data_IF_014641568418
#
_entry.id   IF_014641568418
#
_cell.length_a   1.000
_cell.length_b   1.000
_cell.length_c   1.000
_cell.angle_alpha   90.00
_cell.angle_beta   90.00
_cell.angle_gamma   90.00
#
_symmetry.space_group_name_H-M   'P 1'
#
loop_
_entity.id
_entity.type
_entity.pdbx_description
1 polymer ?
#
# COMPACT_ATOMS: atom_id res chain seq x y z
N UNK A 1 -17.65 -3.88 24.82
CA UNK A 1 -16.31 -4.11 25.02
C UNK A 1 -15.84 -4.84 24.17
N UNK A 2 -14.73 -3.79 23.55
CA UNK A 2 -13.74 -3.99 22.15
C UNK A 2 -12.81 -4.67 22.69
N UNK A 3 -12.31 -5.82 22.12
CA UNK A 3 -11.39 -6.66 22.45
C UNK A 3 -9.87 -6.44 21.61
N UNK A 4 -9.56 -5.09 22.26
CA UNK A 4 -8.13 -4.64 22.67
C UNK A 4 -7.01 -5.74 22.78
N UNK A 5 -6.40 -5.97 21.90
CA UNK A 5 -5.55 -7.39 22.27
C UNK A 5 -4.73 -6.28 23.09
N UNK A 6 -3.78 -7.04 24.00
CA UNK A 6 -2.95 -6.24 24.77
C UNK A 6 -1.06 -5.95 24.00
N UNK A 7 -1.18 -4.23 24.05
CA UNK A 7 -0.05 -4.12 23.73
C UNK A 7 1.40 -4.87 23.36
N UNK A 8 1.75 -4.94 22.33
CA UNK A 8 2.79 -5.56 21.35
C UNK A 8 4.24 -5.13 21.35
N UNK A 9 5.09 -5.53 21.97
CA UNK A 9 6.54 -4.75 21.96
C UNK A 9 7.05 -4.91 21.05
N UNK A 10 7.21 -6.31 19.98
CA UNK A 10 7.63 -6.02 18.56
C UNK A 10 6.59 -6.31 17.51
N UNK A 11 7.13 -6.18 16.12
CA UNK A 11 6.39 -6.35 15.10
C UNK A 11 6.41 -7.81 15.22
N UNK A 12 7.24 -8.93 15.31
CA UNK A 12 7.31 -10.02 15.29
C UNK A 12 6.16 -11.06 16.03
N UNK A 13 5.60 -10.26 17.17
CA UNK A 13 4.73 -10.75 17.94
C UNK A 13 3.26 -10.30 17.28
N UNK A 14 3.52 -8.74 16.65
CA UNK A 14 2.07 -9.04 15.99
C UNK A 14 1.76 -9.81 14.71
N UNK A 15 2.81 -10.26 14.03
CA UNK A 15 3.17 -11.11 12.81
C UNK A 15 2.35 -12.57 13.38
N UNK A 16 3.06 -12.99 14.54
CA UNK A 16 2.87 -14.59 14.92
C UNK A 16 1.59 -14.40 15.17
N UNK A 17 0.82 -13.25 16.30
CA UNK A 17 -1.00 -13.12 16.26
C UNK A 17 -1.34 -13.10 14.59
N UNK A 18 -1.52 -12.38 13.94
CA UNK A 18 -1.72 -12.30 12.75
C UNK A 18 -1.91 -13.66 12.38
N UNK A 19 -0.75 -14.75 12.19
CA UNK A 19 -0.81 -16.23 11.57
C UNK A 19 -1.44 -17.19 12.50
N UNK A 20 -1.85 -16.82 13.49
CA UNK A 20 -2.39 -17.63 14.24
C UNK A 20 -4.47 -16.86 14.83
N UNK A 21 -3.76 -16.02 14.12
CA UNK A 21 -5.63 -15.74 13.60
C UNK A 21 -6.48 -16.19 11.91
N UNK A 22 -5.31 -16.14 11.14
CA UNK A 22 -5.06 -16.76 9.81
C UNK A 22 -5.89 -18.20 10.03
N UNK A 23 -5.60 -18.80 11.10
CA UNK A 23 -6.02 -20.67 11.29
C UNK A 23 -7.68 -20.41 11.08
N UNK A 24 -8.36 -19.72 11.77
CA UNK A 24 -9.57 -19.27 11.82
C UNK A 24 -10.01 -18.34 10.76
N UNK A 25 -9.76 -17.59 10.17
CA UNK A 25 -10.33 -16.61 9.56
C UNK A 25 -9.33 -16.89 7.74
N UNK A 26 -10.01 -16.57 6.63
CA UNK A 26 -9.65 -16.41 5.58
C UNK A 26 -8.64 -15.11 5.68
N UNK A 27 -9.39 -13.92 5.89
CA UNK A 27 -8.81 -12.74 5.35
C UNK A 27 -9.00 -11.82 6.50
N UNK A 28 -8.02 -11.16 6.83
CA UNK A 28 -7.06 -9.99 8.08
C UNK A 28 -7.10 -8.93 6.66
N UNK A 29 -7.88 -7.82 7.21
CA UNK A 29 -7.25 -6.24 6.88
C UNK A 29 -6.90 -5.38 7.56
N UNK A 30 -6.22 -4.82 7.36
CA UNK A 30 -5.02 -3.99 8.14
C UNK A 30 -5.29 -2.76 7.89
N UNK A 31 -5.77 -1.39 8.48
CA UNK A 31 -5.87 -0.38 8.05
C UNK A 31 -4.27 0.44 9.01
N UNK A 32 -3.28 0.97 8.40
CA UNK A 32 -2.26 1.54 9.37
C UNK A 32 -1.65 2.69 8.21
N UNK A 33 -1.28 3.66 9.39
CA UNK A 33 -0.99 4.94 8.93
C UNK A 33 0.71 4.54 8.53
N UNK A 34 1.22 5.84 7.57
CA UNK A 34 2.66 5.37 7.42
C UNK A 34 3.32 5.30 8.13
N UNK A 35 4.89 4.74 8.04
CA UNK A 35 5.77 5.03 8.98
C UNK A 35 5.16 3.95 10.64
N UNK A 36 4.04 3.35 10.03
CA UNK A 36 3.72 2.15 11.46
C UNK A 36 4.60 0.86 11.35
N UNK A 37 4.86 0.68 10.22
CA UNK A 37 5.66 -0.04 9.57
C UNK A 37 4.58 -1.87 9.15
N UNK A 38 4.39 -1.29 8.41
CA UNK A 38 3.33 -2.15 7.25
C UNK A 38 4.33 -2.67 6.55
N UNK A 39 5.20 -2.89 5.82
CA UNK A 39 6.45 -3.42 4.87
C UNK A 39 6.98 -4.12 5.78
N UNK A 40 7.44 -3.86 7.15
CA UNK A 40 8.62 -4.64 8.23
C UNK A 40 7.49 -5.66 8.92
N UNK A 41 6.14 -5.53 9.19
CA UNK A 41 5.40 -6.79 9.47
C UNK A 41 5.26 -7.71 8.38
N UNK A 42 4.97 -6.98 6.80
CA UNK A 42 5.10 -8.29 5.83
C UNK A 42 5.82 -9.16 5.94
N UNK A 43 7.16 -8.69 6.21
CA UNK A 43 8.73 -9.45 6.10
C UNK A 43 8.64 -10.22 7.40
N UNK A 44 8.11 -9.25 8.71
CA UNK A 44 8.73 -10.99 9.79
C UNK A 44 7.11 -11.71 9.46
N UNK A 45 6.16 -11.40 8.91
CA UNK A 45 4.76 -12.42 8.50
C UNK A 45 5.43 -13.44 7.94
N UNK A 46 6.29 -12.86 6.60
CA UNK A 46 6.88 -14.18 5.76
C UNK A 46 8.00 -14.36 6.52
N UNK A 47 8.69 -14.39 7.25
CA UNK A 47 10.04 -14.94 7.75
C UNK A 47 9.82 -15.56 8.93
N UNK A 48 8.76 -15.29 9.74
CA UNK A 48 7.86 -16.72 10.40
C UNK A 48 7.53 -18.10 9.75
N UNK A 49 7.28 -17.60 8.16
CA UNK A 49 6.74 -18.94 7.69
C UNK A 49 7.80 -19.53 6.92
N UNK A 50 8.92 -19.34 7.13
CA UNK A 50 10.16 -19.99 6.50
C UNK A 50 10.80 -21.43 7.72
N UNK A 51 10.12 -22.23 7.41
CA UNK A 51 10.84 -23.38 8.14
C UNK A 51 11.52 -24.46 7.56
N UNK A 52 12.46 -24.97 8.30
CA UNK A 52 13.88 -25.68 7.70
C UNK A 52 13.98 -25.16 6.31
N UNK A 53 13.88 -23.88 5.61
CA UNK A 53 14.48 -23.40 4.19
C UNK A 53 13.37 -23.43 3.20
N UNK A 54 11.95 -24.01 3.80
CA UNK A 54 10.66 -24.43 2.93
C UNK A 54 9.83 -23.06 3.41
N UNK A 55 9.29 -22.12 2.61
CA UNK A 55 8.80 -21.07 2.45
C UNK A 55 7.26 -21.30 2.22
N UNK A 56 6.16 -20.50 2.79
CA UNK A 56 5.26 -20.69 2.56
C UNK A 56 4.14 -19.17 2.17
N UNK A 57 4.77 -18.08 1.90
CA UNK A 57 4.42 -17.31 2.19
C UNK A 57 4.47 -16.43 0.87
N UNK A 58 3.60 -15.76 -0.04
CA UNK A 58 4.07 -14.75 -1.34
C UNK A 58 3.55 -13.62 -0.85
N UNK A 59 4.25 -12.67 -1.17
CA UNK A 59 4.29 -10.96 -0.83
C UNK A 59 4.23 -10.11 -1.85
N UNK A 60 3.03 -9.06 -2.06
CA UNK A 60 3.31 -7.65 -2.25
C UNK A 60 3.55 -6.60 -1.43
N UNK A 61 4.81 -5.55 -1.43
CA UNK A 61 5.58 -4.59 -0.41
C UNK A 61 6.66 -4.17 -1.62
N UNK A 62 7.13 -2.84 -0.72
CA UNK A 62 8.17 -2.15 -1.62
C UNK A 62 9.38 -3.40 -1.80
N UNK A 63 9.44 -4.00 -1.51
CA UNK A 63 11.06 -5.33 -1.86
C UNK A 63 10.30 -5.92 -3.04
N UNK A 64 9.30 -5.97 -3.09
CA UNK A 64 8.72 -7.01 -4.51
C UNK A 64 8.65 -5.30 -5.74
N UNK A 65 8.51 -4.24 -5.50
CA UNK A 65 8.37 -3.12 -6.41
C UNK A 65 10.55 -3.19 -6.91
N UNK A 66 10.63 -3.20 -5.91
CA UNK A 66 12.21 -3.22 -6.29
C UNK A 66 12.91 -3.90 -6.91
N UNK A 67 12.35 -5.05 -7.14
CA UNK A 67 12.80 -6.27 -8.05
C UNK A 67 12.64 -5.61 -9.76
N UNK A 68 11.90 -4.43 -9.78
CA UNK A 68 11.99 -3.86 -11.19
C UNK A 68 12.22 -2.21 -11.11
N UNK A 69 13.78 -2.23 -12.02
CA UNK A 69 14.58 -1.03 -12.13
C UNK A 69 14.75 -0.62 -13.40
N UNK A 70 14.10 0.94 -13.45
CA UNK A 70 14.09 1.40 -15.02
C UNK A 70 15.61 1.60 -14.71
N UNK A 71 16.11 1.79 -16.20
CA UNK A 71 17.70 2.31 -16.54
C UNK A 71 17.34 3.66 -17.63
N UNK A 72 17.27 4.58 -16.88
CA UNK A 72 17.01 5.63 -16.88
C UNK A 72 18.15 6.86 -17.43
N UNK A 73 19.36 6.29 -17.64
CA UNK A 73 20.64 7.37 -17.88
C UNK A 73 21.30 6.50 -19.22
N UNK A 74 20.73 6.19 -20.29
CA UNK A 74 21.27 5.59 -21.12
C UNK A 74 21.93 6.54 -22.30
N UNK A 75 23.12 6.22 -23.03
CA UNK A 75 23.64 7.05 -24.13
C UNK A 75 22.51 7.34 -24.67
N UNK A 76 22.28 8.32 -25.36
CA UNK A 76 21.56 9.43 -26.47
C UNK A 76 19.91 8.75 -26.22
N UNK A 77 19.30 8.28 -24.75
CA UNK A 77 18.03 8.15 -24.54
C UNK A 77 16.91 7.43 -25.22
N UNK A 78 17.74 6.72 -26.26
CA UNK A 78 17.03 5.85 -26.99
C UNK A 78 16.45 4.29 -27.04
N UNK A 79 16.36 3.94 -25.37
CA UNK A 79 15.96 2.60 -24.90
C UNK A 79 15.32 2.47 -23.70
N UNK A 80 14.14 3.08 -23.55
CA UNK A 80 13.80 3.37 -22.38
C UNK A 80 12.84 2.15 -21.52
N UNK A 81 13.90 1.60 -20.72
CA UNK A 81 12.90 -0.21 -20.26
C UNK A 81 13.60 -0.48 -18.83
N UNK A 82 12.56 -1.45 -18.53
CA UNK A 82 12.96 -1.71 -17.01
C UNK A 82 12.93 -3.28 -16.85
N UNK A 83 14.32 -2.88 -15.83
CA UNK A 83 14.97 -4.28 -15.67
C UNK A 83 14.42 -4.89 -14.69
N UNK A 84 14.46 -6.17 -14.80
CA UNK A 84 13.78 -7.34 -13.91
C UNK A 84 14.88 -8.48 -13.16
N UNK A 85 14.74 -8.01 -11.64
CA UNK A 85 15.35 -9.00 -10.85
C UNK A 85 15.37 -10.54 -11.39
N UNK A 86 15.55 -11.14 -11.94
CA UNK A 86 15.36 -12.86 -12.49
C UNK A 86 16.16 -13.57 -11.38
N UNK A 87 17.08 -13.06 -10.39
CA UNK A 87 17.58 -14.17 -9.58
C UNK A 87 16.62 -14.40 -8.23
N UNK A 88 15.26 -13.49 -8.18
CA UNK A 88 14.21 -13.30 -7.51
C UNK A 88 13.47 -14.53 -7.06
N UNK A 89 13.30 -15.36 -6.02
CA UNK A 89 12.85 -16.50 -6.04
C UNK A 89 11.08 -16.10 -6.07
N UNK A 90 10.77 -14.76 -6.65
CA UNK A 90 9.73 -14.77 -7.22
C UNK A 90 9.28 -14.59 -8.44
N UNK A 91 9.97 -14.97 -9.30
CA UNK A 91 10.05 -15.43 -10.83
C UNK A 91 10.43 -16.78 -11.35
N UNK A 92 10.99 -17.21 -10.22
CA UNK A 92 11.06 -18.92 -9.98
C UNK A 92 9.88 -19.47 -11.18
N UNK A 93 10.61 -19.95 -12.05
CA UNK A 93 9.52 -21.01 -12.98
C UNK A 93 8.41 -19.89 -13.98
N UNK A 94 8.43 -18.57 -13.96
CA UNK A 94 7.16 -18.23 -14.79
C UNK A 94 7.62 -17.91 -16.47
N UNK A 95 8.69 -18.39 -16.69
CA UNK A 95 8.67 -18.93 -18.04
C UNK A 95 8.06 -19.58 -18.57
N UNK A 96 7.76 -20.95 -17.78
CA UNK A 96 6.68 -21.94 -18.64
C UNK A 96 5.47 -21.42 -18.50
N UNK A 97 4.75 -20.42 -18.11
CA UNK A 97 3.62 -20.03 -17.87
C UNK A 97 2.67 -19.22 -18.35
N UNK A 98 3.68 -18.76 -19.67
CA UNK A 98 2.94 -17.79 -20.50
C UNK A 98 2.70 -16.19 -19.39
N UNK A 99 3.70 -15.77 -18.77
CA UNK A 99 3.23 -14.74 -17.78
C UNK A 99 2.63 -13.63 -18.35
N UNK A 100 3.38 -13.08 -19.43
CA UNK A 100 3.39 -12.20 -20.11
C UNK A 100 1.64 -11.94 -20.77
N UNK A 101 0.82 -12.89 -21.21
CA UNK A 101 -0.61 -13.09 -21.42
C UNK A 101 -1.38 -12.41 -20.34
N UNK A 102 -0.47 -13.51 -19.05
CA UNK A 102 -1.77 -13.56 -18.33
C UNK A 102 -1.72 -11.81 -17.60
N UNK A 103 -0.85 -11.05 -17.42
CA UNK A 103 -0.20 -10.08 -16.92
C UNK A 103 -0.70 -9.34 -18.12
N UNK A 104 -0.51 -9.37 -19.32
CA UNK A 104 -1.59 -8.55 -20.49
C UNK A 104 -2.98 -8.67 -20.24
N UNK A 105 -3.94 -9.38 -19.51
CA UNK A 105 -5.41 -9.91 -19.31
C UNK A 105 -5.89 -8.93 -17.93
N UNK A 106 -4.69 -9.34 -17.09
CA UNK A 106 -5.20 -8.27 -16.50
C UNK A 106 -5.14 -6.59 -15.89
N UNK A 107 -3.75 -6.90 -16.88
CA UNK A 107 -3.66 -5.11 -16.78
C UNK A 107 -4.28 -4.11 -17.90
N UNK A 108 -5.29 -4.78 -18.72
CA UNK A 108 -6.03 -4.50 -19.70
C UNK A 108 -6.97 -3.49 -19.26
N UNK A 109 -7.30 -3.85 -17.49
CA UNK A 109 -8.56 -3.00 -16.64
C UNK A 109 -8.27 -2.19 -16.16
N UNK A 110 -7.09 -2.19 -15.98
CA UNK A 110 -6.37 -0.51 -15.82
C UNK A 110 -5.71 0.36 -16.54
N UNK A 111 -5.26 -0.33 -17.50
CA UNK A 111 -4.21 0.61 -18.14
C UNK A 111 -4.58 0.49 -19.69
N UNK A 112 -3.87 1.31 -20.74
CA UNK A 112 -4.30 1.13 -22.22
C UNK A 112 -2.80 1.13 -22.85
N UNK A 113 -1.18 1.31 -21.83
CA UNK A 113 -0.70 0.80 -22.50
C UNK A 113 -0.28 -0.70 -22.23
N UNK A 114 0.88 -1.38 -23.10
CA UNK A 114 1.33 -2.39 -23.48
C UNK A 114 2.45 -2.28 -23.38
N UNK A 115 2.89 -4.11 -22.99
CA UNK A 115 4.40 -4.31 -23.18
C UNK A 115 5.36 -5.17 -23.46
N UNK A 116 6.45 -5.91 -23.78
CA UNK A 116 6.90 -7.29 -24.14
C UNK A 116 8.12 -7.22 -22.81
N UNK A 117 8.34 -8.31 -22.51
CA UNK A 117 9.42 -9.03 -22.03
C UNK A 117 10.46 -9.18 -23.23
N UNK A 118 11.63 -8.69 -22.89
CA UNK A 118 12.71 -8.99 -23.33
C UNK A 118 13.78 -9.37 -22.82
N UNK A 119 14.90 -10.29 -23.63
CA UNK A 119 16.14 -11.06 -23.01
C UNK A 119 17.18 -10.74 -23.85
N UNK A 120 18.22 -10.19 -23.56
CA UNK A 120 19.47 -9.78 -24.24
C UNK A 120 20.37 -10.23 -23.72
N UNK A 121 21.11 -11.31 -24.29
CA UNK A 121 23.14 -12.00 -23.68
C UNK A 121 23.92 -10.72 -23.95
N UNK A 122 24.62 -10.45 -23.27
CA UNK A 122 25.42 -9.71 -22.59
C UNK A 122 26.93 -10.11 -22.24
N UNK A 123 27.89 -9.07 -22.88
CA UNK A 123 29.00 -9.95 -22.85
C UNK A 123 29.62 -10.33 -21.09
N UNK A 124 30.70 -10.77 -20.65
CA UNK A 124 30.93 -11.18 -19.67
C UNK A 124 31.38 -9.55 -19.23
N UNK A 125 32.45 -8.78 -20.16
CA UNK A 125 32.79 -7.19 -19.61
C UNK A 125 31.87 -6.76 -18.88
N UNK A 126 30.59 -6.68 -19.86
CA UNK A 126 29.34 -5.85 -19.36
C UNK A 126 28.84 -6.36 -17.95
N UNK A 127 28.87 -7.61 -18.16
CA UNK A 127 28.16 -8.36 -16.64
C UNK A 127 29.21 -8.05 -15.42
N UNK A 128 30.12 -7.97 -15.28
CA UNK A 128 31.39 -7.49 -14.52
C UNK A 128 31.68 -5.61 -14.21
N UNK A 129 31.12 -5.03 -15.15
CA UNK A 129 31.09 -3.68 -15.54
C UNK A 129 29.11 -2.99 -14.47
N UNK A 130 28.43 -3.86 -14.75
CA UNK A 130 26.89 -3.59 -14.68
C UNK A 130 26.67 -3.28 -12.91
N UNK A 131 26.21 -2.09 -12.53
CA UNK A 131 26.63 -1.36 -11.30
C UNK A 131 25.34 -2.07 -10.54
N UNK A 132 24.16 -2.91 -11.10
CA UNK A 132 22.82 -4.13 -10.62
C UNK A 132 23.25 -5.27 -11.22
N UNK A 133 24.57 -6.30 -10.58
CA UNK A 133 24.37 -7.34 -10.89
C UNK A 133 23.71 -8.36 -10.71
N UNK A 134 22.07 -8.13 -9.69
CA UNK A 134 21.09 -8.66 -9.61
C UNK A 134 20.07 -9.04 -10.62
N UNK A 135 19.86 -8.11 -11.91
CA UNK A 135 18.93 -8.67 -12.93
C UNK A 135 20.18 -9.53 -13.88
N UNK A 136 21.18 -10.36 -13.75
CA UNK A 136 21.94 -10.87 -14.38
C UNK A 136 21.80 -12.18 -14.11
N UNK A 137 21.07 -12.66 -15.19
CA UNK A 137 21.62 -14.27 -15.11
C UNK A 137 22.27 -15.36 -15.98
N UNK A 138 22.46 -16.33 -15.53
CA UNK A 138 24.08 -17.26 -16.27
C UNK A 138 22.99 -18.57 -16.96
N UNK A 139 23.25 -18.63 -18.12
CA UNK A 139 22.55 -19.39 -18.85
C UNK A 139 23.51 -20.88 -19.85
N UNK A 140 24.13 -21.82 -19.84
CA UNK A 140 24.66 -22.19 -20.56
C UNK A 140 25.88 -21.72 -20.80
N UNK A 141 26.77 -20.98 -19.69
CA UNK A 141 27.91 -19.88 -19.92
C UNK A 141 27.92 -18.46 -20.18
N UNK A 142 26.37 -17.86 -20.73
CA UNK A 142 26.65 -16.64 -21.36
C UNK A 142 25.51 -16.20 -20.34
N UNK A 143 25.64 -14.48 -20.19
CA UNK A 143 24.83 -13.24 -19.16
C UNK A 143 23.63 -13.42 -19.99
N UNK A 144 22.57 -12.93 -19.38
CA UNK A 144 21.31 -12.87 -20.07
C UNK A 144 21.12 -11.16 -19.24
N UNK A 145 20.11 -10.01 -19.37
CA UNK A 145 19.46 -9.29 -18.46
C UNK A 145 18.40 -9.58 -19.49
N UNK A 146 16.65 -9.57 -18.45
CA UNK A 146 15.54 -9.63 -18.89
C UNK A 146 15.23 -8.02 -18.48
N UNK A 147 14.41 -7.46 -19.94
CA UNK A 147 13.66 -6.47 -19.22
C UNK A 147 12.21 -6.40 -20.24
N UNK A 148 11.82 -5.27 -19.63
CA UNK A 148 10.15 -5.21 -19.86
C UNK A 148 10.44 -3.35 -20.82
N UNK A 149 9.93 -3.82 -22.10
CA UNK A 149 9.57 -2.46 -22.89
C UNK A 149 8.54 -2.41 -22.99
N UNK A 150 8.11 -0.92 -22.73
CA UNK A 150 6.61 -0.83 -23.29
C UNK A 150 6.16 -0.01 -24.06
N UNK A 151 4.90 -0.32 -24.52
CA UNK A 151 4.36 0.47 -25.85
C UNK A 151 2.89 0.76 -25.76
N UNK A 152 2.43 2.09 -26.38
CA UNK A 152 1.24 2.16 -26.52
C UNK A 152 0.97 2.41 -27.99
N UNK A 153 -0.89 2.62 -28.41
CA UNK A 153 -1.41 2.95 -29.45
C UNK A 153 -1.28 3.93 -29.84
N UNK A 154 -0.72 4.86 -30.33
CA UNK A 154 -0.95 6.51 -30.81
C UNK A 154 -1.67 7.05 -32.15
N UNK A 155 -2.44 7.67 -32.07
CA UNK A 155 -3.15 8.25 -33.48
C UNK A 155 -2.42 9.16 -34.11
N UNK A 156 -1.63 9.12 -34.94
CA UNK A 156 -0.78 10.56 -35.46
C UNK A 156 -1.80 10.56 -37.37
N UNK A 157 -2.07 11.82 -37.64
CA UNK A 157 -2.89 11.21 -39.08
C UNK A 157 -4.06 10.79 -39.33
N UNK A 158 -4.62 10.85 -38.40
CA UNK A 158 -6.08 9.82 -38.43
C UNK A 158 -5.15 7.50 -39.01
N UNK A 159 -3.97 7.64 -38.94
CA UNK A 159 -3.82 6.32 -38.71
C UNK A 159 -2.91 6.12 -37.42
N UNK A 160 -3.54 4.87 -36.88
CA UNK A 160 -2.83 4.26 -35.73
C UNK A 160 -1.70 3.79 -36.28
N UNK A 161 0.02 3.96 -35.37
CA UNK A 161 1.06 3.44 -34.76
C UNK A 161 0.99 2.96 -33.61
N UNK A 162 1.83 1.78 -33.35
CA UNK A 162 2.68 1.53 -31.90
C UNK A 162 3.30 2.83 -32.00
N UNK A 163 3.76 2.93 -30.73
CA UNK A 163 5.46 3.57 -30.38
C UNK A 163 5.63 2.93 -29.37
N UNK A 164 6.72 2.13 -29.54
CA UNK A 164 7.45 1.41 -28.39
C UNK A 164 8.50 1.90 -27.33
N UNK A 165 9.36 1.45 -26.73
CA UNK A 165 10.21 2.11 -25.66
C UNK A 165 9.96 3.16 -24.94
N UNK A 166 8.30 3.37 -24.55
CA UNK A 166 7.79 4.53 -24.03
C UNK A 166 8.04 4.12 -22.68
N UNK A 167 8.63 5.82 -21.58
CA UNK A 167 8.40 5.76 -20.20
C UNK A 167 6.86 6.07 -19.92
N UNK A 168 6.43 5.02 -19.02
CA UNK A 168 5.40 4.83 -18.59
C UNK A 168 5.16 5.45 -16.91
N UNK A 169 4.77 6.66 -16.56
CA UNK A 169 3.99 7.33 -14.86
C UNK A 169 4.67 6.45 -13.82
N UNK A 170 4.46 7.10 -12.82
CA UNK A 170 4.66 6.27 -11.66
C UNK A 170 3.34 5.20 -11.38
N UNK A 171 2.13 6.17 -11.40
CA UNK A 171 1.26 5.83 -10.79
C UNK A 171 0.91 4.08 -12.38
N UNK A 172 0.89 4.17 -13.38
CA UNK A 172 1.02 3.53 -14.41
C UNK A 172 2.11 2.17 -14.04
N UNK A 173 3.50 2.68 -13.70
CA UNK A 173 4.40 1.15 -12.65
C UNK A 173 3.91 0.39 -11.93
N UNK A 174 3.04 1.16 -11.05
CA UNK A 174 2.76 0.80 -9.95
C UNK A 174 1.54 -0.43 -10.02
N UNK A 175 0.62 0.36 -11.06
CA UNK A 175 -0.22 -0.65 -11.89
C UNK A 175 0.19 -2.18 -11.96
N UNK A 176 1.52 -1.78 -13.21
CA UNK A 176 2.35 -2.82 -13.67
C UNK A 176 2.57 -3.78 -12.76
N UNK A 177 3.01 -3.52 -11.86
CA UNK A 177 4.06 -3.98 -10.51
C UNK A 177 2.84 -4.94 -10.14
N UNK A 178 1.63 -4.62 -9.13
CA UNK A 178 0.64 -4.99 -9.33
C UNK A 178 -0.11 -5.86 -9.87
N UNK A 179 -0.31 -5.70 -11.56
CA UNK A 179 -0.67 -6.65 -12.31
C UNK A 179 -0.16 -7.74 -12.67
N UNK A 180 1.40 -7.47 -12.42
CA UNK A 180 2.52 -8.76 -12.65
C UNK A 180 2.40 -9.78 -11.46
N UNK A 181 2.24 -8.73 -9.80
CA UNK A 181 2.15 -10.02 -8.82
C UNK A 181 0.94 -10.78 -8.60
N UNK A 182 -0.47 -10.22 -9.33
CA UNK A 182 -1.24 -10.98 -9.11
C UNK A 182 -1.58 -11.91 -10.87
N UNK A 183 -0.75 -11.67 -11.27
CA UNK A 183 -0.76 -12.99 -12.29
C UNK A 183 0.74 -13.99 -11.49
N UNK A 184 1.16 -13.84 -10.91
CA UNK A 184 2.13 -14.60 -9.89
C UNK A 184 1.18 -15.83 -9.03
N UNK A 185 0.25 -14.64 -8.30
CA UNK A 185 -0.28 -14.87 -7.13
C UNK A 185 -1.75 -16.06 -8.26
N UNK A 186 -1.81 -15.72 -9.41
CA UNK A 186 -2.85 -17.03 -10.16
C UNK A 186 -2.62 -18.09 -10.03
N UNK A 187 -0.82 -18.09 -10.55
CA UNK A 187 -0.02 -19.70 -10.35
C UNK A 187 -0.37 -20.10 -9.33
N UNK A 188 -0.36 -19.23 -7.91
CA UNK A 188 -0.87 -20.12 -6.95
C UNK A 188 -2.05 -20.68 -6.63
N UNK A 189 -3.17 -19.91 -7.05
CA UNK A 189 -4.38 -20.23 -6.62
C UNK A 189 -5.16 -21.59 -8.01
N UNK A 190 -4.06 -21.52 -9.21
CA UNK A 190 -3.77 -22.43 -10.50
C UNK A 190 -3.71 -23.86 -9.56
N UNK A 191 -2.69 -23.82 -8.86
CA UNK A 191 -1.73 -24.87 -8.43
C UNK A 191 -2.39 -26.24 -8.04
N UNK A 192 -2.57 -26.86 -8.36
CA UNK A 192 -3.19 -28.39 -8.07
C UNK A 192 -2.38 -29.26 -6.75
N UNK A 193 -1.06 -29.09 -6.86
CA UNK A 193 -0.08 -30.03 -6.18
C UNK A 193 1.27 -28.98 -5.29
N UNK A 194 1.36 -29.22 -4.58
CA UNK A 194 2.69 -28.59 -3.51
C UNK A 194 3.73 -28.23 -4.72
N UNK A 195 3.88 -29.00 -5.62
CA UNK A 195 5.28 -29.42 -6.31
C UNK A 195 4.97 -28.61 -7.71
N UNK A 196 4.03 -28.08 -8.24
CA UNK A 196 3.33 -27.25 -9.00
C UNK A 196 4.26 -25.81 -8.68
N UNK A 197 4.60 -24.78 -9.86
CA UNK A 197 5.07 -23.45 -9.38
C UNK A 197 3.92 -22.43 -8.51
N UNK A 198 4.46 -21.70 -7.35
CA UNK A 198 3.74 -21.64 -6.14
C UNK A 198 2.80 -21.92 -6.10
N UNK A 199 2.41 -24.01 -6.05
CA UNK A 199 2.00 -24.86 -5.19
C UNK A 199 2.18 -24.54 -3.43
N UNK A 200 3.71 -23.94 -2.88
CA UNK A 200 3.58 -23.66 -1.68
C UNK A 200 3.21 -22.84 -1.08
N UNK A 201 2.39 -22.06 -1.92
CA UNK A 201 1.85 -20.77 -1.19
C UNK A 201 0.39 -21.23 -0.64
N UNK A 202 0.72 -20.92 0.73
CA UNK A 202 -0.43 -20.94 1.80
C UNK A 202 -0.90 -20.01 1.99
N UNK A 203 -0.15 -18.35 2.32
CA UNK A 203 -0.64 -17.51 2.71
C UNK A 203 -0.15 -16.21 1.71
N UNK A 204 -0.83 -15.03 1.23
CA UNK A 204 -0.43 -13.78 0.50
C UNK A 204 -0.37 -12.82 1.50
N UNK A 205 0.56 -11.84 1.46
CA UNK A 205 0.66 -10.64 2.47
C UNK A 205 0.69 -9.60 1.45
N UNK A 206 -0.42 -8.68 1.30
CA UNK A 206 -0.08 -7.10 0.41
C UNK A 206 -0.15 -6.28 1.05
N UNK A 207 0.89 -5.74 1.03
CA UNK A 207 1.05 -4.54 1.77
C UNK A 207 0.83 -3.18 0.81
N UNK A 208 0.05 -2.41 1.05
CA UNK A 208 -0.30 -0.69 0.01
C UNK A 208 0.16 -1.27 -1.44
N UNK A 209 -1.10 -2.48 -1.64
CA UNK A 209 -0.83 -2.74 -3.49
C UNK A 209 -0.72 -1.25 -4.19
N UNK A 210 -1.69 -0.33 -3.89
CA UNK A 210 -2.00 0.69 -4.71
C UNK A 210 -0.99 2.15 -4.57
N UNK A 211 -0.34 2.62 -4.50
CA UNK A 211 -0.25 4.06 -4.26
C UNK A 211 0.39 5.02 -5.68
N UNK A 212 0.03 6.36 -5.45
CA UNK A 212 -0.21 7.18 -6.47
C UNK A 212 -0.81 6.67 -7.45
N UNK A 213 -2.04 6.30 -7.31
CA UNK A 213 -2.65 6.46 -8.67
C UNK A 213 -3.99 7.03 -8.57
N UNK A 214 -4.49 6.88 -9.54
CA UNK A 214 -6.30 8.24 -9.71
C UNK A 214 -6.98 7.47 -8.84
N UNK A 215 -8.49 7.77 -8.18
CA UNK A 215 -9.10 7.09 -7.46
C UNK A 215 -10.47 6.15 -8.37
N UNK A 216 -10.34 6.27 -9.03
CA UNK A 216 -11.16 5.43 -9.95
C UNK A 216 -10.22 3.67 -10.29
N UNK A 217 -9.35 3.72 -10.90
CA UNK A 217 -8.92 2.38 -10.65
C UNK A 217 -8.30 2.21 -9.18
N UNK A 218 -8.25 2.73 -8.06
CA UNK A 218 -8.07 2.37 -7.19
C UNK A 218 -9.55 1.86 -6.53
N UNK A 219 -11.00 2.56 -6.54
CA UNK A 219 -11.92 1.90 -6.65
C UNK A 219 -11.98 0.21 -7.21
N UNK A 220 -11.32 0.25 -8.91
CA UNK A 220 -11.42 -1.34 -9.93
C UNK A 220 -10.37 -2.33 -8.64
N UNK A 221 -9.97 -2.16 -8.76
CA UNK A 221 -8.48 -2.68 -7.80
C UNK A 221 -9.39 -3.53 -6.53
N UNK A 222 -9.48 -2.33 -5.74
CA UNK A 222 -10.17 -3.09 -4.47
C UNK A 222 -11.75 -3.83 -4.71
N UNK A 223 -12.64 -3.78 -5.62
CA UNK A 223 -13.38 -4.52 -6.26
C UNK A 223 -12.98 -5.58 -6.93
N UNK A 224 -12.00 -5.80 -7.70
CA UNK A 224 -11.56 -6.89 -8.41
C UNK A 224 -11.19 -7.78 -7.63
N UNK A 225 -10.07 -7.10 -6.71
CA UNK A 225 -9.32 -8.13 -5.32
C UNK A 225 -10.54 -8.65 -4.77
N UNK A 226 -11.57 -8.06 -4.26
CA UNK A 226 -12.72 -8.34 -3.35
C UNK A 226 -13.55 -9.40 -3.99
N UNK A 227 -13.43 -9.74 -5.21
CA UNK A 227 -14.48 -10.78 -5.82
C UNK A 227 -13.22 -11.98 -6.34
N UNK A 228 -12.08 -12.01 -6.04
CA UNK A 228 -10.89 -12.52 -6.01
C UNK A 228 -11.12 -13.28 -4.90
N UNK A 229 -11.06 -12.51 -3.92
CA UNK A 229 -10.72 -13.02 -2.14
C UNK A 229 -11.93 -13.48 -1.97
N UNK A 230 -13.00 -13.61 -2.12
CA UNK A 230 -14.76 -14.24 -1.78
C UNK A 230 -14.69 -15.75 -3.11
N UNK A 231 -13.90 -16.25 -4.02
CA UNK A 231 -13.64 -16.97 -4.48
C UNK A 231 -13.47 -18.31 -3.76
N UNK A 232 -14.49 -19.61 -3.72
CA UNK A 232 -14.54 -20.46 -2.54
C UNK A 232 -13.35 -21.29 -3.34
N UNK A 233 -12.87 -21.63 -4.15
CA UNK A 233 -11.97 -22.22 -5.05
C UNK A 233 -10.35 -21.60 -4.49
N UNK A 234 -10.04 -20.30 -4.38
CA UNK A 234 -9.29 -19.68 -3.54
C UNK A 234 -9.14 -20.49 -1.87
N UNK A 235 -8.04 -21.47 -1.87
CA UNK A 235 -7.72 -21.93 -0.79
C UNK A 235 -6.82 -21.22 0.18
N UNK A 236 -6.24 -19.92 -0.38
CA UNK A 236 -5.06 -19.06 0.49
C UNK A 236 -5.62 -18.25 1.38
N UNK A 237 -4.79 -18.02 2.34
CA UNK A 237 -4.94 -16.61 3.35
C UNK A 237 -4.46 -15.89 2.81
N UNK A 238 -5.32 -14.29 3.44
CA UNK A 238 -4.96 -12.99 3.44
C UNK A 238 -4.82 -12.06 4.40
N UNK A 239 -3.88 -11.25 4.29
CA UNK A 239 -3.10 -10.41 5.19
C UNK A 239 -2.85 -9.11 4.23
N UNK A 240 -3.57 -7.90 4.26
CA UNK A 240 -4.03 -7.07 3.71
C UNK A 240 -3.69 -5.43 4.09
N UNK A 241 -2.52 -5.02 4.40
CA UNK A 241 -2.20 -3.92 4.65
C UNK A 241 -2.75 -2.66 3.97
N UNK A 242 -3.02 -1.46 4.34
CA UNK A 242 -3.09 -0.41 3.47
C UNK A 242 -3.11 1.09 4.59
N UNK A 243 -2.66 2.05 3.88
CA UNK A 243 -2.50 3.66 4.27
C UNK A 243 -3.89 4.30 3.56
N UNK A 244 -4.31 3.68 3.06
CA UNK A 244 -5.19 4.23 2.26
C UNK A 244 -6.99 3.67 2.54
N UNK A 245 -7.47 5.08 2.92
CA UNK A 245 -8.98 4.64 3.09
C UNK A 245 -9.98 4.65 2.19
N UNK A 246 -10.02 5.09 1.50
CA UNK A 246 -10.47 4.97 0.50
C UNK A 246 -10.85 3.28 -0.13
N UNK A 247 -9.64 2.62 -0.25
CA UNK A 247 -9.28 1.59 -0.39
C UNK A 247 -9.69 0.50 0.48
N UNK A 248 -9.66 0.98 1.58
CA UNK A 248 -9.76 0.46 2.74
C UNK A 248 -11.14 -0.08 3.01
N UNK A 249 -11.91 0.75 2.66
CA UNK A 249 -13.46 0.87 2.97
C UNK A 249 -14.29 0.10 1.78
N UNK A 250 -13.58 0.38 0.14
CA UNK A 250 -14.51 -0.24 -0.73
C UNK A 250 -13.94 -1.51 -0.32
N UNK A 251 -12.82 -2.19 -0.55
CA UNK A 251 -12.45 -4.05 -0.04
C UNK A 251 -13.21 -3.69 1.32
N UNK A 252 -13.23 -3.30 2.20
CA UNK A 252 -14.70 -4.08 3.34
C UNK A 252 -15.93 -4.10 3.34
N UNK A 253 -16.05 -2.96 2.16
CA UNK A 253 -17.51 -3.20 2.05
C UNK A 253 -17.95 -3.79 0.70
N UNK A 254 -16.91 -4.40 -0.10
CA UNK A 254 -17.65 -5.21 -1.09
C UNK A 254 -16.92 -7.02 0.01
N UNK A 255 -15.90 -7.20 0.24
CA UNK A 255 -15.81 -8.03 1.12
C UNK A 255 -17.14 -8.50 2.41
N UNK A 256 -17.79 -7.85 3.15
CA UNK A 256 -18.83 -7.75 4.25
C UNK A 256 -19.99 -8.27 3.42
N UNK A 257 -20.63 -7.26 1.92
CA UNK A 257 -21.67 -7.92 1.33
C UNK A 257 -21.57 -9.10 0.70
N UNK A 258 -20.15 -9.34 0.17
CA UNK A 258 -20.01 -10.30 -0.32
C UNK A 258 -20.76 -10.83 -1.97
N UNK A 259 -21.07 -9.36 -2.73
CA UNK A 259 -21.60 -9.83 -3.95
C UNK A 259 -22.83 -10.76 -3.44
N UNK A 260 -23.60 -11.06 -2.43
CA UNK A 260 -24.58 -11.94 -2.17
C UNK A 260 -24.39 -12.93 -0.94
N UNK A 261 -23.38 -13.26 -0.76
CA UNK A 261 -23.11 -14.10 -0.06
C UNK A 261 -22.03 -13.67 1.48
N UNK A 262 -22.59 -13.17 2.43
CA UNK A 262 -21.73 -12.74 3.68
C UNK A 262 -20.49 -13.66 4.24
N UNK A 263 -19.30 -12.72 3.72
CA UNK A 263 -17.88 -13.10 3.96
C UNK A 263 -17.55 -12.99 5.45
N UNK A 264 -18.36 -12.03 6.22
CA UNK A 264 -18.06 -11.58 7.58
C UNK A 264 -17.38 -12.81 8.54
N UNK A 265 -17.90 -13.73 8.69
CA UNK A 265 -17.26 -15.23 9.45
C UNK A 265 -15.32 -14.97 8.61
N UNK A 266 -15.48 -15.43 7.77
CA UNK A 266 -14.29 -15.24 7.87
C UNK A 266 -13.17 -14.20 7.46
N UNK A 267 -13.96 -12.87 7.25
CA UNK A 267 -13.12 -11.42 7.60
C UNK A 267 -13.09 -11.31 9.00
N UNK A 268 -11.60 -10.18 8.99
CA UNK A 268 -11.25 -9.63 10.53
C UNK A 268 -10.67 -8.46 10.19
N UNK A 269 -10.71 -7.58 10.74
CA UNK A 269 -10.61 -6.19 10.43
C UNK A 269 -9.93 -5.51 11.91
N UNK A 270 -8.60 -4.93 11.46
CA UNK A 270 -8.10 -4.35 12.65
C UNK A 270 -7.22 -2.64 12.43
N UNK A 271 -7.46 -1.45 13.33
CA UNK A 271 -6.45 -0.94 12.94
C UNK A 271 -4.94 -0.80 13.53
N UNK A 272 -4.28 -0.73 12.83
CA UNK A 272 -2.83 -1.43 13.53
C UNK A 272 -1.97 -0.17 13.70
N UNK A 273 -1.32 0.41 14.58
CA UNK A 273 -1.27 1.49 15.68
C UNK A 273 0.50 1.34 15.88
N UNK A 274 1.34 2.39 15.81
CA UNK A 274 2.88 2.33 16.84
C UNK A 274 2.12 3.38 18.03
N UNK A 275 2.18 3.71 19.24
CA UNK A 275 2.03 4.46 19.97
C UNK A 275 3.27 5.30 20.78
N UNK A 276 3.60 6.52 20.56
CA UNK A 276 4.54 7.29 21.40
C UNK A 276 5.67 6.75 22.17
N UNK A 277 5.37 5.30 22.84
CA UNK A 277 6.14 4.08 23.86
C UNK A 277 6.81 3.56 22.83
N UNK A 278 6.71 3.54 21.70
CA UNK A 278 6.91 2.63 20.95
C UNK A 278 6.64 0.79 21.00
N UNK A 279 5.27 0.86 21.49
CA UNK A 279 4.40 -0.28 21.60
C UNK A 279 3.26 -0.52 20.68
N UNK A 280 3.11 -1.62 20.24
CA UNK A 280 2.32 -1.42 19.06
C UNK A 280 0.79 -2.29 19.02
N UNK A 281 -0.33 -1.33 18.67
CA UNK A 281 -1.81 -1.63 19.27
C UNK A 281 -2.57 -2.58 17.38
N UNK A 282 -3.15 -3.36 18.58
CA UNK A 282 -4.18 -4.01 17.15
C UNK A 282 -5.37 -3.97 17.78
N UNK A 283 -6.19 -2.70 17.35
CA UNK A 283 -7.42 -2.87 17.39
C UNK A 283 -8.70 -3.75 16.53
N UNK A 284 -9.40 -4.58 16.96
CA UNK A 284 -10.19 -4.96 16.38
C UNK A 284 -11.31 -3.91 15.79
N UNK A 285 -12.00 -3.49 14.62
CA UNK A 285 -12.83 -2.84 13.97
C UNK A 285 -14.46 -3.91 13.73
N UNK A 286 -15.16 -2.91 14.47
CA UNK A 286 -16.39 -3.96 14.39
C UNK A 286 -17.53 -4.05 12.86
N UNK A 287 -17.35 -4.82 12.71
CA UNK A 287 -18.25 -5.16 11.03
C UNK A 287 -18.99 -3.83 10.33
N UNK A 288 -20.31 -3.24 11.45
CA UNK A 288 -21.02 -2.41 10.85
C UNK A 288 -20.60 -0.88 11.29
N UNK A 289 -19.54 -0.65 11.23
CA UNK A 289 -19.16 0.71 11.52
C UNK A 289 -18.38 0.83 10.05
N UNK A 290 -19.17 2.07 9.17
CA UNK A 290 -18.46 2.74 8.44
C UNK A 290 -17.10 3.00 8.47
N UNK A 291 -15.72 2.56 8.18
CA UNK A 291 -14.29 3.25 9.08
C UNK A 291 -14.28 4.68 8.39
N UNK A 292 -14.46 5.04 9.52
CA UNK A 292 -14.32 6.58 9.47
C UNK A 292 -12.69 7.27 9.89
N UNK A 293 -12.14 6.86 8.62
CA UNK A 293 -10.79 7.78 8.57
C UNK A 293 -10.55 9.11 9.00
N UNK A 294 -11.36 10.31 9.14
CA UNK A 294 -11.50 11.43 9.76
C UNK A 294 -11.46 11.23 10.81
N UNK A 295 -12.54 9.98 11.36
CA UNK A 295 -12.76 10.47 13.08
C UNK A 295 -11.14 9.53 13.85
N UNK A 296 -10.81 8.73 12.99
CA UNK A 296 -9.79 8.02 13.78
C UNK A 296 -8.28 9.46 13.68
N UNK A 297 -8.09 10.18 12.33
CA UNK A 297 -7.17 11.22 12.23
C UNK A 297 -7.49 11.97 13.58
N UNK A 298 -8.71 12.84 13.45
CA UNK A 298 -9.54 13.72 14.68
C UNK A 298 -9.08 13.01 16.12
N UNK A 299 -9.05 11.96 16.25
CA UNK A 299 -9.04 11.39 17.59
C UNK A 299 -7.30 11.56 17.90
N UNK A 300 -6.52 10.98 16.69
CA UNK A 300 -5.54 11.00 17.37
C UNK A 300 -4.67 12.62 17.36
N UNK A 301 -5.49 13.66 17.18
CA UNK A 301 -4.92 14.58 17.16
C UNK A 301 -5.11 15.16 18.22
N UNK A 302 -6.21 14.99 18.73
CA UNK A 302 -7.15 15.19 20.31
C UNK A 302 -6.41 14.92 20.98
N UNK A 303 -5.86 13.48 20.87
CA UNK A 303 -4.74 12.97 21.78
C UNK A 303 -3.23 13.10 22.40
N UNK A 304 -3.03 13.83 20.97
CA UNK A 304 -1.52 14.20 20.72
C UNK A 304 -1.74 15.72 21.57
N UNK A 305 -2.77 16.56 21.08
CA UNK A 305 -2.77 17.91 21.61
C UNK A 305 -3.30 17.84 23.41
N UNK A 306 -4.16 16.59 24.02
CA UNK A 306 -4.34 16.97 24.91
C UNK A 306 -2.85 16.32 25.86
N UNK A 307 -2.15 15.59 25.32
CA UNK A 307 -0.72 14.91 25.89
C UNK A 307 0.45 15.59 25.81
N UNK A 308 0.71 16.71 24.59
CA UNK A 308 1.48 16.97 24.38
C UNK A 308 2.59 16.96 24.08
N UNK A 309 2.00 15.98 22.74
CA UNK A 309 2.53 14.88 22.22
C UNK A 309 2.55 15.38 20.67
N UNK A 310 2.56 16.74 20.33
CA UNK A 310 1.89 17.12 19.35
C UNK A 310 3.36 16.74 18.55
N UNK A 311 3.91 16.54 17.14
CA UNK A 311 5.16 16.03 16.07
C UNK A 311 4.64 16.90 14.57
N UNK A 312 5.05 16.95 13.44
CA UNK A 312 5.45 18.12 12.61
C UNK A 312 4.10 16.87 11.28
N UNK A 313 4.49 15.83 11.77
CA UNK A 313 3.09 14.65 10.68
C UNK A 313 1.99 15.54 11.11
N UNK A 314 1.37 15.96 12.42
CA UNK A 314 -0.02 16.12 13.26
C UNK A 314 -0.36 17.53 12.72
N UNK A 315 0.62 18.68 12.24
CA UNK A 315 0.14 19.69 10.87
C UNK A 315 -0.68 18.61 9.86
N UNK A 316 0.08 18.14 9.13
CA UNK A 316 -0.26 17.31 7.84
C UNK A 316 -1.69 16.49 8.32
N UNK A 317 -1.96 16.06 9.21
CA UNK A 317 -3.16 15.20 9.53
C UNK A 317 -3.90 16.51 9.58
N UNK A 318 -3.84 17.19 10.76
CA UNK A 318 -4.68 18.54 10.48
C UNK A 318 -5.13 19.21 9.67
N UNK A 319 -4.29 19.39 8.38
CA UNK A 319 -4.89 19.77 6.62
C UNK A 319 -5.60 18.68 6.27
N UNK A 320 -5.49 17.76 6.32
CA UNK A 320 -6.28 16.88 5.25
C UNK A 320 -7.43 16.87 5.90
N UNK A 321 -7.78 17.08 7.34
CA UNK A 321 -8.87 17.16 7.82
C UNK A 321 -10.01 18.40 7.57
N UNK A 322 -8.95 19.57 7.54
CA UNK A 322 -9.36 20.95 7.22
C UNK A 322 -9.81 20.89 5.76
N UNK A 323 -9.27 20.10 5.05
CA UNK A 323 -9.27 20.18 3.46
C UNK A 323 -10.21 19.33 2.98
N UNK A 324 -10.72 18.46 3.69
CA UNK A 324 -12.11 17.54 3.28
C UNK A 324 -13.45 17.89 4.20
N UNK A 325 -12.74 18.97 4.83
CA UNK A 325 -13.87 19.38 5.32
C UNK A 325 -14.71 20.86 5.10
N UNK A 326 -13.91 21.47 4.15
CA UNK A 326 -13.66 22.54 3.33
C UNK A 326 -14.37 22.07 2.26
N UNK A 327 -14.09 20.67 1.65
CA UNK A 327 -14.42 20.42 0.66
C UNK A 327 -16.20 20.04 0.84
N UNK A 328 -16.51 18.92 2.01
CA UNK A 328 -17.93 18.74 2.64
C UNK A 328 -18.94 19.98 2.01
N UNK A 329 -18.49 21.16 3.12
CA UNK A 329 -19.20 22.29 3.29
C UNK A 329 -19.47 23.05 2.08
N UNK A 330 -18.62 22.76 1.32
CA UNK A 330 -18.52 24.07 0.06
C UNK A 330 -17.63 24.92 0.21
N UNK A 331 -16.49 24.90 1.32
CA UNK A 331 -16.10 26.53 1.26
C UNK A 331 -15.12 26.34 0.66
N UNK A 332 -14.47 27.58 0.15
CA UNK A 332 -13.27 27.84 -1.11
C UNK A 332 -11.96 27.80 -0.46
N UNK A 333 -11.98 27.77 0.78
CA UNK A 333 -10.34 27.44 1.44
C UNK A 333 -10.49 26.65 2.76
N UNK A 334 -9.55 25.77 2.99
CA UNK A 334 -9.51 25.23 3.74
C UNK A 334 -9.47 25.61 5.45
N UNK A 335 -8.94 27.20 5.27
CA UNK A 335 -8.90 27.87 6.42
C UNK A 335 -10.19 28.58 6.82
N UNK A 336 -11.73 28.50 6.30
CA UNK A 336 -12.56 28.60 6.56
C UNK A 336 -13.33 27.68 7.05
N UNK A 337 -13.09 26.25 7.70
CA UNK A 337 -13.12 26.04 8.49
C UNK A 337 -13.15 26.40 10.22
N UNK A 338 -11.60 27.27 10.27
CA UNK A 338 -10.92 27.62 11.40
C UNK A 338 -10.84 29.25 11.30
N UNK A 339 -11.80 29.73 10.84
CA UNK A 339 -11.83 31.33 10.29
C UNK A 339 -11.53 32.23 11.86
N UNK A 340 -12.54 31.15 12.71
CA UNK A 340 -12.46 32.10 14.14
C UNK A 340 -11.41 32.34 14.62
N UNK A 341 -10.39 31.58 14.32
CA UNK A 341 -9.02 31.85 14.80
C UNK A 341 -8.52 33.15 14.99
N UNK A 342 -8.13 34.02 15.84
CA UNK A 342 -7.29 34.89 15.33
C UNK A 342 -5.77 34.75 14.90
N UNK A 343 -5.25 33.80 14.97
CA UNK A 343 -3.93 33.37 14.15
C UNK A 343 -4.18 32.63 12.78
N UNK A 344 -5.17 32.21 11.98
CA UNK A 344 -5.51 31.71 11.12
C UNK A 344 -4.37 31.73 10.06
N UNK A 345 -4.01 32.86 9.77
CA UNK A 345 -3.35 33.30 8.49
C UNK A 345 -1.78 32.83 8.71
N UNK A 346 -1.61 32.56 10.46
CA UNK A 346 -0.23 32.15 10.90
C UNK A 346 -0.51 30.99 10.66
N UNK A 347 -1.19 30.10 11.06
CA UNK A 347 -1.49 28.52 10.77
C UNK A 347 -1.29 28.07 9.50
N UNK A 348 -2.05 28.39 8.65
CA UNK A 348 -2.33 28.67 7.00
C UNK A 348 -0.99 28.57 6.48
N UNK A 349 0.13 29.50 7.20
CA UNK A 349 1.66 29.51 6.82
C UNK A 349 2.79 28.13 7.36
N UNK A 350 1.93 27.91 8.45
CA UNK A 350 2.96 26.46 9.35
C UNK A 350 2.44 25.10 8.04
N UNK A 351 0.83 25.08 7.77
CA UNK A 351 0.68 24.04 7.25
C UNK A 351 1.12 23.97 5.97
N UNK A 352 1.09 25.38 5.09
CA UNK A 352 2.07 25.47 4.03
C UNK A 352 3.83 25.07 3.81
N UNK A 353 4.28 25.42 5.10
CA UNK A 353 5.66 25.10 5.48
C UNK A 353 5.77 23.35 5.63
N UNK A 354 4.58 22.63 6.49
CA UNK A 354 5.07 21.35 7.09
C UNK A 354 4.43 20.21 5.62
N UNK A 355 3.48 21.16 4.38
CA UNK A 355 3.34 19.97 3.65
C UNK A 355 3.94 20.26 2.12
N UNK A 356 4.32 21.01 1.76
CA UNK A 356 5.31 20.94 0.99
C UNK A 356 6.51 19.82 1.09
N UNK A 357 6.46 18.86 0.42
CA UNK A 357 6.99 17.90 0.16
C UNK A 357 8.67 17.96 -0.28
N UNK A 358 9.19 19.17 -0.40
CA UNK A 358 10.42 19.11 -0.29
C UNK A 358 11.50 19.25 0.42
N UNK A 359 11.38 19.75 1.69
CA UNK A 359 11.99 19.69 2.59
C UNK A 359 11.81 18.69 3.76
N UNK A 360 12.51 17.64 2.94
CA UNK A 360 12.70 15.86 4.14
C UNK A 360 13.35 16.48 5.58
N UNK A 361 13.81 17.50 5.67
CA UNK A 361 14.67 18.77 6.53
C UNK A 361 13.41 18.83 7.50
N UNK A 362 12.40 19.13 7.83
CA UNK A 362 11.60 19.02 8.85
C UNK A 362 11.08 18.28 9.24
N UNK A 363 10.61 17.20 8.50
CA UNK A 363 9.98 15.83 8.97
C UNK A 363 10.31 15.33 10.18
N UNK A 364 11.59 15.47 10.68
CA UNK A 364 12.49 15.13 11.99
C UNK A 364 12.32 16.23 13.05
N UNK A 365 12.36 17.49 12.99
CA UNK A 365 12.31 18.72 13.33
C UNK A 365 11.02 18.60 14.63
N UNK A 366 11.43 18.49 16.10
CA UNK A 366 10.47 18.86 16.69
C UNK A 366 9.93 19.95 16.69
N UNK A 367 8.32 20.11 16.81
CA UNK A 367 8.09 21.84 16.94
C UNK A 367 8.16 22.18 17.79
N UNK A 368 8.64 23.43 17.89
CA UNK A 368 8.79 24.36 18.78
C UNK A 368 7.39 24.09 19.99
N UNK A 369 7.44 24.58 21.06
CA UNK A 369 6.48 25.13 22.11
C UNK A 369 5.40 25.70 21.43
N UNK A 370 5.40 27.03 20.91
CA UNK A 370 4.64 28.29 20.13
C UNK A 370 3.84 27.60 19.06
N UNK A 371 4.40 26.30 17.99
CA UNK A 371 3.95 25.73 17.44
C UNK A 371 2.81 24.61 17.94
N UNK A 372 3.11 23.35 18.70
CA UNK A 372 2.76 22.81 19.38
C UNK A 372 1.53 23.38 19.97
N UNK A 373 1.34 24.50 20.67
CA UNK A 373 0.28 25.60 21.57
C UNK A 373 -0.40 25.68 20.06
N UNK A 374 -0.07 26.53 19.07
CA UNK A 374 -0.99 27.16 18.00
C UNK A 374 -1.81 25.45 16.97
N UNK A 375 -1.32 24.45 17.16
CA UNK A 375 -2.12 23.57 16.55
C UNK A 375 -2.75 23.14 17.25
N UNK A 376 -2.58 22.94 18.85
CA UNK A 376 -3.63 22.96 20.16
C UNK A 376 -5.20 23.70 20.08
N UNK A 377 -4.69 24.99 20.20
CA UNK A 377 -5.69 25.90 19.80
C UNK A 377 -6.62 25.44 18.34
N UNK A 378 -5.74 25.00 17.41
CA UNK A 378 -6.77 25.08 16.25
C UNK A 378 -7.59 23.82 16.13
N UNK A 379 -6.86 22.54 16.65
CA UNK A 379 -7.87 21.41 17.10
C UNK A 379 -8.80 21.54 17.71
N UNK A 380 -8.86 22.12 18.82
CA UNK A 380 -9.93 22.72 20.10
C UNK A 380 -11.07 23.51 19.58
N UNK A 381 -10.22 24.63 19.04
CA UNK A 381 -11.75 25.67 18.07
C UNK A 381 -12.50 24.19 16.82
N UNK A 382 -11.75 23.28 16.38
CA UNK A 382 -12.10 22.92 15.07
C UNK A 382 -13.33 22.15 15.87
N UNK A 383 -12.70 21.07 16.51
CA UNK A 383 -14.13 20.23 17.78
C UNK A 383 -14.54 20.58 18.48
N UNK A 384 -14.74 22.15 19.10
CA UNK A 384 -15.86 22.80 19.41
C UNK A 384 -16.89 23.04 18.12
N UNK A 385 -16.51 23.63 16.91
CA UNK A 385 -17.12 23.97 16.06
C UNK A 385 -18.21 22.95 15.41
N UNK A 386 -17.52 21.42 14.78
CA UNK A 386 -18.11 20.45 14.43
C UNK A 386 -18.46 19.74 14.91
N UNK A 387 -18.21 19.28 16.56
CA UNK A 387 -18.85 18.68 17.30
C UNK A 387 -18.89 16.89 16.88
N UNK A 388 -17.58 16.54 16.94
CA UNK A 388 -17.47 15.11 16.18
C UNK A 388 -17.89 14.21 17.55
N UNK A 389 -19.02 13.00 17.14
CA UNK A 389 -19.36 12.00 18.00
C UNK A 389 -17.88 10.95 17.63
N UNK A 390 -17.07 10.79 18.86
CA UNK A 390 -15.20 10.28 18.85
C UNK A 390 -15.91 9.54 19.72
N UNK A 391 -17.37 8.74 20.36
CA UNK A 391 -16.99 7.68 21.38
C UNK A 391 -17.23 6.65 21.21
N UNK A 392 -16.52 6.07 19.67
CA UNK A 392 -16.31 4.50 19.44
C UNK A 392 -15.19 4.11 19.34
N UNK A 393 -14.45 4.92 18.89
CA UNK A 393 -12.74 4.61 18.41
C UNK A 393 -11.68 4.46 18.89
N UNK A 394 -11.75 4.22 20.34
CA UNK A 394 -10.77 3.17 21.41
C UNK A 394 -11.99 3.20 22.65
N UNK A 395 -11.35 2.12 23.43
CA UNK A 395 -11.77 2.36 24.73
C UNK A 395 -11.17 2.92 25.92
N UNK A 396 -11.84 3.77 26.82
CA UNK A 396 -10.65 4.05 27.83
C UNK A 396 -10.94 5.52 28.11
N UNK A 397 -12.31 5.94 28.01
CA UNK A 397 -12.50 6.96 28.33
C UNK A 397 -14.12 7.02 28.86
N UNK A 398 -14.41 6.25 30.47
CA UNK A 398 -15.60 6.60 31.33
C UNK A 398 -14.97 7.80 32.30
N UNK A 399 -15.66 8.71 31.93
CA UNK A 399 -15.91 10.17 32.58
C UNK A 399 -17.42 9.82 32.76
#
# INVERSE_FOLDING_TARGET
>A
MTNTIPALIHLNTVADYLRKKLKNKKIILLFAYNATGKTRLSMDFKGLGKIGGKRDTLYFNAFTEDLFTWDNDLESDECRHLRLNMRSALFEGIEAYDIENRVREVLARYATFNFQIRKEEITREEAEKELYHQSITLENGLFFINYIVFEREVIEDGISKNVSDIKISRGEENIFFWCFFLSIAQLAFDAESPNDPYGWVTNIYIDDPISSIDEMNLVSVACDLAQLLIDEKIQQRFVISTHHSLFFNVLSNALKSGFGRPWEKSLVQYFFRLDDTGQYHLVEEKADTPYAYHLSIIEELRKAASNNTIKVFHFNMMRSVLEKTSAFFGFSAFTDCIKDHPRVQLFARFLNLFSHDKNLTFAYREPDDGQKKLLKEVIDLFLEKYQFNLHNTLPGHKE
#
